data_IF_351413693125
#
_entry.id   IF_351413693125
#
_cell.length_a   1.000
_cell.length_b   1.000
_cell.length_c   1.000
_cell.angle_alpha   90.00
_cell.angle_beta   90.00
_cell.angle_gamma   90.00
#
_symmetry.space_group_name_H-M   'P 1'
#
loop_
_entity.id
_entity.type
_entity.pdbx_description
1 polymer ?
#
# COMPACT_ATOMS: atom_id res chain seq x y z
N UNK A 1 23.01 -26.79 -12.77
CA UNK A 1 21.66 -27.32 -12.70
C UNK A 1 20.74 -27.19 -11.54
N UNK A 2 19.36 -27.02 -11.53
CA UNK A 2 18.40 -26.22 -11.08
C UNK A 2 17.81 -27.38 -9.85
N UNK A 3 17.92 -27.30 -8.37
CA UNK A 3 17.13 -28.38 -7.60
C UNK A 3 16.40 -27.92 -6.61
N UNK A 4 15.23 -27.70 -6.75
CA UNK A 4 14.31 -27.53 -6.28
C UNK A 4 13.81 -28.41 -5.29
N UNK A 5 13.42 -28.38 -4.26
CA UNK A 5 12.97 -29.13 -2.94
C UNK A 5 12.00 -28.78 -2.45
N UNK A 6 10.52 -29.72 -3.03
CA UNK A 6 9.43 -29.89 -2.68
C UNK A 6 8.69 -31.01 -1.58
N UNK A 7 8.32 -30.56 -0.79
CA UNK A 7 7.32 -31.22 -0.18
C UNK A 7 7.39 -32.29 1.01
N UNK A 8 7.03 -31.98 1.90
CA UNK A 8 6.25 -33.64 2.44
C UNK A 8 4.61 -32.99 3.74
N UNK A 9 3.90 -33.05 2.73
CA UNK A 9 2.55 -33.41 3.59
C UNK A 9 2.46 -34.15 4.83
N UNK A 10 1.82 -34.06 5.59
CA UNK A 10 1.28 -35.11 6.30
C UNK A 10 0.08 -34.43 6.45
N UNK A 11 -1.02 -35.83 6.44
CA UNK A 11 -2.20 -35.88 6.91
C UNK A 11 -2.50 -36.94 7.14
N UNK A 12 -3.38 -36.49 8.72
CA UNK A 12 -3.73 -37.80 9.35
C UNK A 12 -5.41 -37.65 9.77
N UNK A 13 -6.60 -38.28 9.94
CA UNK A 13 -7.81 -38.69 9.80
C UNK A 13 -8.50 -38.44 11.03
N UNK A 14 -9.34 -38.35 10.81
CA UNK A 14 -10.58 -38.83 11.88
C UNK A 14 -11.43 -38.19 12.70
N UNK A 15 -12.29 -37.83 13.15
CA UNK A 15 -13.73 -38.23 13.69
C UNK A 15 -13.56 -38.10 15.64
N UNK A 16 -14.95 -37.08 15.73
CA UNK A 16 -15.98 -37.38 16.28
C UNK A 16 -17.07 -36.20 16.30
N UNK A 17 -18.06 -36.40 16.83
CA UNK A 17 -19.46 -35.76 16.97
C UNK A 17 -19.89 -35.64 18.28
N UNK A 18 -20.10 -34.38 18.80
CA UNK A 18 -20.75 -34.39 19.81
C UNK A 18 -21.44 -32.82 20.03
N UNK A 19 -22.52 -32.71 19.68
CA UNK A 19 -23.36 -31.36 20.24
C UNK A 19 -23.69 -31.10 21.73
N UNK A 20 -24.02 -29.45 22.10
CA UNK A 20 -24.55 -28.97 22.57
C UNK A 20 -24.65 -27.75 22.37
N UNK A 21 -25.83 -27.08 22.65
CA UNK A 21 -26.54 -25.82 22.26
C UNK A 21 -25.76 -24.91 23.41
N UNK A 22 -25.10 -23.60 23.27
CA UNK A 22 -25.05 -22.90 23.87
C UNK A 22 -24.94 -21.22 23.13
N UNK A 23 -26.15 -20.16 24.00
CA UNK A 23 -25.70 -18.93 24.19
C UNK A 23 -25.74 -18.09 22.40
N UNK A 24 -27.39 -17.74 22.24
CA UNK A 24 -26.99 -16.48 20.94
C UNK A 24 -25.49 -16.04 21.12
N UNK A 25 -25.23 -15.86 19.71
CA UNK A 25 -23.97 -15.15 19.11
C UNK A 25 -25.15 -13.56 18.51
N UNK A 26 -25.09 -12.94 19.52
CA UNK A 26 -25.08 -11.56 19.05
C UNK A 26 -23.88 -11.66 18.83
N UNK A 27 -23.77 -11.68 17.60
CA UNK A 27 -22.36 -10.53 16.55
C UNK A 27 -23.04 -9.43 16.98
N UNK A 28 -22.59 -8.98 17.64
CA UNK A 28 -22.53 -7.00 17.84
C UNK A 28 -22.27 -6.59 16.12
N UNK A 29 -23.29 -6.15 15.69
CA UNK A 29 -22.90 -5.76 14.27
C UNK A 29 -22.06 -4.34 14.74
N UNK A 30 -20.91 -4.45 14.78
CA UNK A 30 -19.66 -3.39 14.53
C UNK A 30 -20.46 -2.84 13.78
N UNK A 31 -20.77 -1.30 14.11
CA UNK A 31 -21.41 -0.19 13.23
C UNK A 31 -20.69 -0.36 12.17
N UNK A 32 -21.42 -0.11 11.16
CA UNK A 32 -20.35 0.35 9.64
C UNK A 32 -19.51 1.41 9.54
N UNK A 33 -18.68 1.51 10.28
CA UNK A 33 -16.91 2.25 9.70
C UNK A 33 -17.27 2.73 8.97
N UNK A 34 -17.95 4.13 8.74
CA UNK A 34 -18.35 4.82 7.73
C UNK A 34 -16.78 4.53 6.66
N UNK A 35 -16.89 3.50 5.68
CA UNK A 35 -15.43 3.06 4.79
C UNK A 35 -15.24 4.64 3.80
N UNK A 36 -14.33 5.36 4.32
CA UNK A 36 -13.83 7.05 3.65
C UNK A 36 -13.57 6.08 2.50
N UNK A 37 -14.39 6.77 1.55
CA UNK A 37 -14.02 6.42 -0.18
C UNK A 37 -12.78 7.38 -0.34
N UNK A 38 -11.98 5.94 -0.47
CA UNK A 38 -10.90 6.07 -1.02
C UNK A 38 -10.64 6.56 -2.33
N UNK A 39 -10.39 7.74 -2.49
CA UNK A 39 -9.55 8.40 -3.79
C UNK A 39 -8.59 8.24 -4.36
N UNK A 40 -8.17 7.43 -5.44
CA UNK A 40 -7.14 7.41 -6.02
C UNK A 40 -6.94 8.89 -7.40
N UNK A 41 -5.54 9.07 -7.23
CA UNK A 41 -4.82 10.04 -7.84
C UNK A 41 -4.03 9.07 -8.85
N UNK A 42 -4.31 8.95 -10.06
CA UNK A 42 -3.76 8.49 -11.18
C UNK A 42 -2.30 8.91 -11.20
N UNK A 43 -1.05 8.19 -11.48
CA UNK A 43 0.02 8.97 -11.37
C UNK A 43 0.33 8.52 -12.65
N UNK A 44 1.05 9.48 -13.59
CA UNK A 44 1.73 9.52 -14.81
C UNK A 44 3.11 9.10 -14.64
N UNK A 45 3.45 8.23 -15.82
CA UNK A 45 4.51 7.23 -15.48
C UNK A 45 6.01 8.07 -15.52
N UNK A 46 6.18 9.22 -16.43
CA UNK A 46 6.77 9.94 -16.00
C UNK A 46 7.19 10.65 -14.98
N UNK A 47 6.21 10.78 -14.18
CA UNK A 47 6.55 11.51 -12.84
C UNK A 47 6.50 10.41 -12.02
N UNK A 48 6.64 9.25 -12.22
CA UNK A 48 6.50 7.84 -10.89
C UNK A 48 8.28 7.92 -11.12
N UNK A 49 8.75 8.27 -12.43
CA UNK A 49 10.58 7.61 -12.55
C UNK A 49 11.17 9.42 -12.29
N UNK A 50 10.43 10.13 -12.14
CA UNK A 50 11.04 11.02 -11.38
C UNK A 50 10.95 11.30 -10.03
N UNK A 51 9.96 10.99 -9.34
CA UNK A 51 9.84 10.40 -8.21
C UNK A 51 10.93 9.45 -7.47
N UNK A 52 11.53 8.63 -8.49
CA UNK A 52 12.41 7.53 -7.71
C UNK A 52 13.56 7.83 -7.87
N UNK A 53 13.96 8.98 -9.23
CA UNK A 53 15.21 9.49 -8.90
C UNK A 53 15.48 10.61 -8.04
N UNK A 54 14.56 11.42 -7.99
CA UNK A 54 15.04 12.26 -6.74
C UNK A 54 14.74 11.46 -5.03
N UNK A 55 14.49 10.82 -4.87
CA UNK A 55 14.68 9.69 -3.52
C UNK A 55 15.58 9.36 -3.90
N UNK A 56 16.44 9.01 -5.12
CA UNK A 56 17.96 8.38 -4.71
C UNK A 56 18.84 9.37 -5.10
N UNK A 57 18.78 10.89 -5.35
CA UNK A 57 19.33 12.00 -5.49
C UNK A 57 19.35 12.22 -3.64
N UNK A 58 18.55 12.06 -2.51
CA UNK A 58 18.25 12.69 -1.60
C UNK A 58 18.85 11.76 -0.40
N UNK A 59 18.37 10.37 -0.79
CA UNK A 59 18.89 9.84 0.25
C UNK A 59 19.98 9.31 -0.15
N UNK A 60 20.57 8.88 -1.25
CA UNK A 60 21.72 7.99 -1.44
C UNK A 60 22.80 8.52 -1.92
N UNK A 61 22.40 9.72 -2.76
CA UNK A 61 23.78 10.94 -3.24
C UNK A 61 23.86 12.01 -2.50
N UNK A 62 23.05 12.12 -1.40
CA UNK A 62 23.18 13.11 -0.38
C UNK A 62 23.33 14.43 -1.20
N UNK A 63 22.58 14.73 -1.82
CA UNK A 63 22.21 15.97 -2.91
C UNK A 63 20.77 16.81 -2.23
N UNK A 64 21.07 17.87 -1.83
CA UNK A 64 20.00 18.75 -1.73
C UNK A 64 19.63 19.94 -3.03
N UNK A 65 18.45 20.03 -3.04
CA UNK A 65 17.98 21.22 -4.34
C UNK A 65 18.75 22.41 -3.20
N UNK A 66 18.94 22.95 -4.90
CA UNK A 66 19.18 24.28 -4.50
C UNK A 66 18.16 25.74 -3.92
N UNK A 67 18.55 26.41 -2.79
CA UNK A 67 17.64 27.65 -2.50
C UNK A 67 18.50 28.80 -2.43
N UNK A 68 17.64 30.05 -2.75
CA UNK A 68 16.24 29.54 -3.27
C UNK A 68 15.97 29.24 -4.51
N UNK A 69 14.99 28.37 -4.74
CA UNK A 69 14.66 27.85 -6.10
C UNK A 69 14.64 28.68 -6.85
N UNK A 70 15.11 28.59 -8.63
CA UNK A 70 14.80 29.49 -9.92
C UNK A 70 13.33 29.84 -10.21
N UNK A 71 12.99 28.85 -9.93
CA UNK A 71 11.15 28.76 -10.02
C UNK A 71 10.50 28.29 -8.66
N UNK A 72 9.73 28.97 -8.05
CA UNK A 72 8.94 28.36 -6.80
C UNK A 72 8.05 27.94 -7.15
N UNK A 73 7.07 27.12 -6.51
CA UNK A 73 5.84 26.71 -6.47
C UNK A 73 4.72 27.60 -7.01
N UNK A 74 4.51 29.07 -6.82
CA UNK A 74 3.90 29.85 -6.73
C UNK A 74 4.14 30.32 -8.59
N UNK A 75 5.12 30.67 -9.11
CA UNK A 75 5.73 30.62 -10.48
C UNK A 75 5.20 29.35 -11.41
N UNK A 76 5.06 28.21 -10.69
CA UNK A 76 4.79 26.99 -11.45
C UNK A 76 3.21 27.18 -11.73
N UNK A 77 2.44 27.25 -10.47
CA UNK A 77 0.79 27.20 -10.40
C UNK A 77 0.40 28.48 -11.01
N UNK A 78 0.91 29.25 -11.66
CA UNK A 78 0.86 30.56 -12.51
C UNK A 78 0.78 30.06 -13.37
N UNK A 79 1.14 29.32 -14.15
CA UNK A 79 1.24 28.95 -15.59
C UNK A 79 -0.15 27.97 -15.90
N UNK A 80 -0.28 26.96 -14.92
CA UNK A 80 -1.36 25.73 -15.62
C UNK A 80 -2.52 27.14 -15.29
N UNK A 81 -3.35 26.85 -16.13
CA UNK A 81 -4.46 27.01 -16.34
C UNK A 81 -5.74 26.17 -15.89
N UNK A 82 -6.48 26.61 -14.98
CA UNK A 82 -7.70 25.63 -14.10
C UNK A 82 -8.87 25.36 -15.19
#
# INVERSE_FOLDING_TARGET
AYGVSTAASIASTSSRKRRSAAAGSEAERIPDFVRKEEIKIEMPMVLKDILVDDQDMIVRQMYLVRIPARYTVAEIIRQVPL
#
